data_IF_653472657182
#
_entry.id   IF_653472657182
#
_cell.length_a   1.000
_cell.length_b   1.000
_cell.length_c   1.000
_cell.angle_alpha   90.00
_cell.angle_beta   90.00
_cell.angle_gamma   90.00
#
_symmetry.space_group_name_H-M   'P 1'
#
loop_
_entity.id
_entity.type
_entity.pdbx_description
1 polymer ?
#
# COMPACT_ATOMS: atom_id res chain seq x y z
N UNK A 1 2.18 -17.00 -19.73
CA UNK A 1 2.73 -16.80 -18.71
C UNK A 1 2.78 -17.82 -17.76
N UNK A 2 4.01 -18.51 -16.89
CA UNK A 2 3.85 -19.72 -16.49
C UNK A 2 3.25 -19.35 -14.89
N UNK A 3 2.28 -19.98 -14.75
CA UNK A 3 1.40 -19.98 -13.80
C UNK A 3 2.21 -20.43 -12.48
N UNK A 4 2.20 -19.53 -11.30
CA UNK A 4 2.38 -19.27 -9.84
C UNK A 4 1.26 -19.41 -9.14
N UNK A 5 1.95 -20.58 -8.94
CA UNK A 5 1.47 -21.47 -7.10
C UNK A 5 1.59 -20.46 -5.74
N UNK A 6 0.11 -19.92 -5.75
CA UNK A 6 0.25 -19.20 -4.06
C UNK A 6 -0.41 -20.58 -3.23
N UNK A 7 0.40 -20.38 -1.73
CA UNK A 7 -0.31 -20.50 -0.65
C UNK A 7 -0.72 -19.46 0.12
N UNK A 8 -2.14 -19.30 0.89
CA UNK A 8 -2.86 -17.97 1.76
C UNK A 8 -2.94 -18.65 3.27
N UNK A 9 -2.13 -18.12 4.05
CA UNK A 9 -2.48 -18.03 5.81
C UNK A 9 -3.45 -16.51 5.65
N UNK A 10 -4.90 -17.18 6.11
CA UNK A 10 -5.92 -16.28 6.66
C UNK A 10 -7.22 -16.15 5.51
N UNK A 11 -8.50 -15.94 5.57
CA UNK A 11 -9.36 -15.93 4.92
C UNK A 11 -10.31 -15.02 5.35
N UNK A 12 -9.98 -13.71 5.79
CA UNK A 12 -10.44 -12.79 6.30
C UNK A 12 -11.18 -11.99 5.44
N UNK A 13 -12.09 -10.45 5.54
CA UNK A 13 -12.43 -9.78 5.08
C UNK A 13 -11.45 -9.50 4.03
N UNK A 14 -10.63 -8.76 4.71
CA UNK A 14 -9.62 -8.22 3.74
C UNK A 14 -8.92 -9.13 2.57
N UNK A 15 -8.70 -9.89 3.14
CA UNK A 15 -8.09 -11.38 2.42
C UNK A 15 -8.96 -11.76 0.81
N UNK A 16 -10.64 -11.94 2.05
CA UNK A 16 -11.45 -12.47 0.47
C UNK A 16 -11.87 -11.56 -0.26
N UNK A 17 -12.12 -9.91 -0.22
CA UNK A 17 -12.70 -9.06 -1.09
C UNK A 17 -11.53 -8.57 -1.74
N UNK A 18 -10.23 -8.80 -1.10
CA UNK A 18 -9.14 -7.61 -2.07
C UNK A 18 -7.89 -8.39 -2.61
N UNK A 19 -7.41 -9.67 -1.89
CA UNK A 19 -6.06 -9.69 -1.87
C UNK A 19 -6.26 -11.27 -2.80
N UNK A 20 -7.06 -12.26 -2.47
CA UNK A 20 -7.24 -13.49 -3.66
C UNK A 20 -7.84 -13.14 -4.86
N UNK A 21 -8.99 -12.36 -5.07
CA UNK A 21 -9.32 -11.89 -6.50
C UNK A 21 -8.33 -11.14 -7.31
N UNK A 22 -7.28 -10.29 -6.42
CA UNK A 22 -6.45 -9.67 -7.00
C UNK A 22 -5.39 -10.64 -7.70
N UNK A 23 -4.62 -11.49 -6.52
CA UNK A 23 -3.81 -13.20 -6.99
C UNK A 23 -4.51 -13.69 -8.02
N UNK A 24 -5.83 -14.23 -8.33
CA UNK A 24 -6.11 -15.15 -9.22
C UNK A 24 -6.64 -13.96 -10.49
N UNK A 25 -6.79 -12.72 -10.64
CA UNK A 25 -6.77 -11.74 -11.71
C UNK A 25 -5.17 -11.52 -11.93
N UNK A 26 -4.43 -11.41 -11.41
CA UNK A 26 -3.12 -11.58 -11.61
C UNK A 26 -2.68 -12.74 -12.38
N UNK A 27 -2.84 -13.76 -12.20
CA UNK A 27 -3.06 -15.14 -12.94
C UNK A 27 -2.36 -16.33 -11.66
N UNK A 28 -2.33 -15.82 -10.87
CA UNK A 28 -2.42 -16.95 -9.43
C UNK A 28 -2.65 -18.41 -9.56
N UNK A 29 -2.38 -19.44 -9.26
CA UNK A 29 -3.12 -20.81 -8.87
C UNK A 29 -3.57 -20.60 -7.35
N UNK A 30 -4.28 -20.77 -6.55
CA UNK A 30 -4.58 -20.86 -5.10
C UNK A 30 -4.29 -22.30 -5.28
N UNK A 31 -3.10 -22.76 -4.55
CA UNK A 31 -2.24 -24.25 -4.01
C UNK A 31 -3.21 -24.98 -3.15
N UNK A 32 -3.05 -23.57 -2.01
CA UNK A 32 -3.54 -23.95 -0.66
C UNK A 32 -4.01 -23.09 0.16
N UNK A 33 -4.93 -23.28 1.49
CA UNK A 33 -5.29 -21.97 2.38
C UNK A 33 -5.22 -22.52 3.74
N UNK A 34 -5.03 -22.18 4.56
CA UNK A 34 -4.80 -22.35 6.06
C UNK A 34 -5.43 -21.23 6.80
N UNK A 35 -6.24 -21.40 7.65
CA UNK A 35 -7.08 -20.31 8.48
C UNK A 35 -6.96 -21.12 10.14
N UNK A 36 -7.78 -20.93 10.65
CA UNK A 36 -7.93 -21.01 12.41
C UNK A 36 -8.87 -22.37 12.11
N UNK A 37 -9.85 -22.48 11.37
CA UNK A 37 -10.62 -23.53 11.06
C UNK A 37 -10.50 -24.47 9.64
N UNK A 38 -10.96 -25.50 9.18
CA UNK A 38 -10.39 -26.59 8.09
C UNK A 38 -11.71 -26.18 7.13
N UNK A 39 -13.13 -26.01 7.88
CA UNK A 39 -14.20 -25.45 7.13
C UNK A 39 -14.22 -24.09 6.54
N UNK A 40 -13.69 -23.01 7.00
CA UNK A 40 -13.37 -21.52 6.21
C UNK A 40 -11.95 -21.66 5.16
N UNK A 41 -11.49 -22.90 5.62
CA UNK A 41 -10.19 -22.84 4.34
C UNK A 41 -10.85 -23.67 2.83
N UNK A 42 -11.66 -24.66 3.59
CA UNK A 42 -12.22 -24.97 2.41
C UNK A 42 -13.54 -24.25 1.63
N UNK A 43 -14.15 -23.65 2.48
CA UNK A 43 -15.22 -22.55 2.08
C UNK A 43 -14.38 -21.39 1.20
N UNK A 44 -13.27 -21.01 1.16
CA UNK A 44 -12.53 -19.99 0.41
C UNK A 44 -11.99 -21.25 -0.73
N UNK A 45 -11.35 -21.85 -0.41
CA UNK A 45 -11.24 -22.94 -1.88
C UNK A 45 -12.31 -23.02 -2.81
N UNK A 46 -13.22 -23.28 -2.45
CA UNK A 46 -14.80 -23.39 -3.11
C UNK A 46 -15.09 -22.07 -3.94
N UNK A 47 -14.93 -20.60 -3.21
CA UNK A 47 -15.51 -19.68 -3.33
C UNK A 47 -14.75 -19.10 -4.49
N UNK A 48 -13.04 -19.69 -4.67
CA UNK A 48 -12.80 -19.59 -5.75
C UNK A 48 -12.26 -20.71 -7.00
N UNK A 49 -13.30 -21.20 -6.70
CA UNK A 49 -13.10 -22.40 -7.90
C UNK A 49 -11.63 -23.48 -7.89
N UNK A 50 -10.95 -23.30 -6.56
CA UNK A 50 -9.92 -23.85 -6.51
C UNK A 50 -10.12 -25.45 -6.17
N UNK A 51 -9.31 -26.42 -6.74
CA UNK A 51 -8.99 -27.74 -6.06
C UNK A 51 -8.06 -28.00 -5.10
N UNK A 52 -7.15 -26.87 -4.93
CA UNK A 52 -6.18 -27.12 -3.73
C UNK A 52 -6.30 -27.46 -2.37
N UNK A 53 -5.48 -27.43 -2.00
CA UNK A 53 -5.75 -28.04 -0.08
C UNK A 53 -6.06 -27.49 0.82
N UNK A 54 -6.95 -27.85 1.61
CA UNK A 54 -7.64 -26.64 3.04
C UNK A 54 -6.92 -27.32 4.54
N UNK A 55 -5.61 -26.39 5.10
CA UNK A 55 -5.32 -26.48 6.28
C UNK A 55 -6.23 -25.78 7.51
N UNK A 56 -5.85 -26.31 8.57
CA UNK A 56 -6.47 -26.00 10.16
C UNK A 56 -5.37 -24.95 10.69
N UNK A 57 -3.90 -25.22 10.37
CA UNK A 57 -2.88 -25.54 10.62
C UNK A 57 -1.71 -24.50 9.72
N UNK A 58 -1.62 -23.54 9.66
CA UNK A 58 -0.08 -22.90 8.68
C UNK A 58 0.99 -23.85 8.99
N UNK A 59 1.46 -24.32 9.58
CA UNK A 59 3.01 -25.03 9.99
C UNK A 59 2.72 -26.40 9.46
N UNK A 60 1.68 -27.37 9.67
CA UNK A 60 1.14 -28.53 8.70
C UNK A 60 0.81 -27.90 7.06
N UNK A 61 0.45 -26.81 6.94
CA UNK A 61 0.12 -25.94 5.25
C UNK A 61 1.80 -25.88 4.76
N UNK A 62 2.84 -25.77 5.09
CA UNK A 62 4.29 -25.14 4.99
C UNK A 62 4.97 -26.66 4.67
N UNK A 63 4.82 -27.29 5.69
CA UNK A 63 5.29 -29.05 5.45
C UNK A 63 5.05 -29.47 4.23
N UNK A 64 3.46 -29.71 4.05
CA UNK A 64 3.06 -30.71 3.14
C UNK A 64 2.97 -30.35 1.46
N UNK A 65 2.95 -28.48 1.53
CA UNK A 65 2.76 -28.45 0.31
C UNK A 65 3.92 -27.61 -0.15
N UNK A 66 4.11 -28.19 -1.56
CA UNK A 66 5.27 -27.85 -2.57
C UNK A 66 5.18 -26.50 -3.58
N UNK A 67 4.92 -25.49 -2.74
CA UNK A 67 4.60 -24.43 -2.77
C UNK A 67 5.93 -22.93 -2.22
N UNK A 68 6.72 -22.38 -2.75
CA UNK A 68 7.38 -22.09 -2.61
C UNK A 68 7.36 -19.98 -2.04
N UNK A 69 5.43 -20.20 -2.41
CA UNK A 69 4.91 -18.18 -2.54
C UNK A 69 4.27 -18.68 -1.73
N UNK A 70 4.02 -17.60 -0.60
CA UNK A 70 3.13 -17.74 0.83
C UNK A 70 2.61 -16.27 0.86
N UNK A 71 0.86 -16.10 1.18
CA UNK A 71 0.56 -14.92 0.90
C UNK A 71 0.26 -14.64 2.57
N UNK A 72 0.20 -13.93 3.12
CA UNK A 72 -0.21 -13.71 4.42
C UNK A 72 -0.66 -12.67 4.60
N UNK A 73 -2.55 -12.69 5.41
CA UNK A 73 -3.18 -12.08 5.33
C UNK A 73 -4.05 -12.44 6.52
N UNK A 74 -3.11 -11.88 8.06
CA UNK A 74 -3.63 -12.11 9.62
C UNK A 74 -4.07 -11.11 9.57
N UNK A 75 -4.76 -11.15 11.34
CA UNK A 75 -4.70 -9.99 12.49
C UNK A 75 -3.24 -9.59 12.80
N UNK A 76 -3.14 -8.06 13.11
CA UNK A 76 -1.57 -7.67 13.74
C UNK A 76 -0.96 -8.65 14.63
N UNK A 77 -1.86 -8.97 15.51
CA UNK A 77 -0.86 -9.59 16.71
C UNK A 77 -0.11 -11.23 16.07
N UNK A 78 -0.66 -11.86 15.17
CA UNK A 78 -0.42 -13.64 14.48
C UNK A 78 0.06 -12.97 13.60
N UNK A 79 0.06 -12.14 12.46
CA UNK A 79 0.69 -11.65 11.13
C UNK A 79 2.44 -12.06 10.93
N UNK A 80 3.11 -11.23 12.65
CA UNK A 80 4.85 -11.37 12.41
C UNK A 80 4.83 -12.57 12.74
N UNK A 81 4.29 -13.83 13.33
CA UNK A 81 4.55 -14.73 13.95
C UNK A 81 4.64 -15.60 12.83
N UNK A 82 3.60 -15.19 11.94
CA UNK A 82 3.44 -16.23 10.81
C UNK A 82 4.05 -15.96 9.79
N UNK A 83 4.28 -14.75 9.43
CA UNK A 83 5.23 -14.23 8.04
C UNK A 83 7.00 -14.79 8.52
N UNK A 84 7.16 -14.63 10.06
CA UNK A 84 8.53 -15.46 10.28
C UNK A 84 8.53 -16.86 10.02
N UNK A 85 7.23 -17.39 10.44
CA UNK A 85 7.29 -18.80 9.99
C UNK A 85 7.75 -19.46 8.50
N UNK A 86 6.72 -18.66 7.61
CA UNK A 86 6.94 -18.89 6.32
C UNK A 86 8.71 -18.53 5.81
N UNK A 87 9.23 -17.39 6.01
CA UNK A 87 10.93 -17.28 6.04
C UNK A 87 11.47 -18.38 6.55
N UNK A 88 11.38 -19.00 7.44
CA UNK A 88 11.97 -20.06 8.34
C UNK A 88 11.52 -21.02 7.39
N UNK A 89 11.13 -21.23 6.83
CA UNK A 89 10.46 -22.38 5.60
C UNK A 89 11.19 -22.35 4.45
N UNK A 90 12.13 -21.21 4.24
CA UNK A 90 12.34 -20.93 2.84
C UNK A 90 11.30 -20.49 2.08
N UNK A 91 10.21 -19.95 2.28
CA UNK A 91 9.58 -19.17 1.35
C UNK A 91 9.32 -17.85 1.35
N UNK A 92 8.90 -17.71 -0.13
CA UNK A 92 8.83 -16.07 -0.23
C UNK A 92 7.44 -15.64 0.54
N UNK A 93 7.51 -14.35 0.77
CA UNK A 93 6.35 -14.24 1.84
C UNK A 93 5.90 -13.14 0.96
N UNK A 94 4.47 -12.84 0.80
CA UNK A 94 3.83 -11.58 0.52
C UNK A 94 3.14 -11.26 2.27
N UNK A 95 3.11 -10.63 2.58
CA UNK A 95 2.43 -10.10 4.13
C UNK A 95 1.97 -8.69 3.86
N UNK A 96 0.39 -8.69 4.29
CA UNK A 96 0.10 -8.13 4.73
C UNK A 96 0.14 -6.63 5.73
N UNK A 97 0.35 -4.88 5.52
CA UNK A 97 0.42 -4.23 6.35
C UNK A 97 0.06 -4.30 7.61
N UNK A 98 0.35 -3.74 9.26
CA UNK A 98 1.93 -3.46 9.05
C UNK A 98 2.99 -4.94 9.02
N UNK A 99 4.08 -4.79 8.50
CA UNK A 99 4.86 -5.78 8.56
C UNK A 99 4.79 -6.67 10.02
N UNK A 100 5.51 -5.64 11.16
CA UNK A 100 5.53 -5.39 12.68
C UNK A 100 4.53 -3.98 13.15
N UNK A 101 4.33 -4.20 14.09
CA UNK A 101 3.86 -3.15 15.45
C UNK A 101 4.78 -2.05 15.43
N UNK A 102 6.00 -2.36 15.63
CA UNK A 102 7.22 -1.43 15.93
C UNK A 102 8.31 -1.29 14.76
N UNK A 103 9.00 -0.52 14.56
CA UNK A 103 10.24 -0.14 13.21
C UNK A 103 11.08 -1.66 13.80
N UNK A 104 11.57 -2.13 15.16
CA UNK A 104 12.50 -3.48 15.44
C UNK A 104 11.49 -4.23 15.27
N UNK A 105 10.37 -4.77 15.02
CA UNK A 105 9.71 -5.78 15.09
C UNK A 105 9.83 -5.94 13.42
N UNK A 106 9.57 -4.78 12.34
CA UNK A 106 10.15 -4.92 10.97
C UNK A 106 11.04 -5.08 10.72
N UNK A 107 11.92 -4.49 11.14
CA UNK A 107 13.72 -5.07 10.53
C UNK A 107 14.10 -6.61 11.05
N UNK A 108 13.74 -7.43 12.58
CA UNK A 108 13.93 -7.83 12.50
C UNK A 108 13.45 -9.38 11.61
N UNK A 109 12.42 -9.25 11.11
CA UNK A 109 11.15 -10.11 9.80
C UNK A 109 12.11 -9.47 8.80
N UNK A 110 12.49 -8.69 8.09
CA UNK A 110 13.24 -8.04 7.19
C UNK A 110 14.23 -8.61 6.93
N UNK A 111 15.45 -8.81 8.02
CA UNK A 111 17.05 -9.40 8.43
C UNK A 111 16.68 -10.68 8.48
N UNK A 112 15.27 -11.36 8.68
CA UNK A 112 15.37 -12.65 8.95
C UNK A 112 15.06 -13.12 6.93
N UNK A 113 14.39 -12.47 7.01
CA UNK A 113 14.22 -13.15 5.02
C UNK A 113 15.35 -12.28 4.20
N UNK A 114 15.85 -11.66 4.47
CA UNK A 114 17.07 -11.47 4.00
C UNK A 114 18.52 -12.81 4.45
N UNK A 115 18.49 -12.71 4.98
CA UNK A 115 19.62 -14.12 5.72
C UNK A 115 19.19 -15.22 5.47
N UNK A 116 17.57 -15.75 5.10
CA UNK A 116 17.00 -16.65 4.54
C UNK A 116 17.08 -16.73 3.07
N UNK A 117 17.62 -15.44 2.42
CA UNK A 117 17.85 -15.40 0.95
C UNK A 117 15.80 -15.52 -0.32
N UNK A 118 14.75 -14.98 1.10
CA UNK A 118 13.87 -15.31 0.34
C UNK A 118 13.00 -13.89 0.22
N UNK A 119 11.99 -13.79 -0.80
CA UNK A 119 11.69 -12.41 -1.18
C UNK A 119 10.42 -12.11 -0.22
N UNK A 120 10.65 -11.35 0.20
CA UNK A 120 9.42 -10.43 0.88
C UNK A 120 8.78 -9.14 0.85
N UNK A 121 8.07 -9.00 0.68
CA UNK A 121 7.00 -8.01 -0.11
C UNK A 121 5.95 -7.68 1.09
N UNK A 122 6.09 -6.01 1.78
CA UNK A 122 4.96 -6.12 2.12
C UNK A 122 3.63 -5.14 1.45
N UNK A 123 2.01 -5.62 1.60
CA UNK A 123 1.06 -4.76 1.35
C UNK A 123 1.16 -3.67 1.36
N UNK A 124 1.02 -2.74 0.43
CA UNK A 124 1.23 -1.51 -0.05
C UNK A 124 0.76 -1.11 -1.17
N UNK A 125 -0.66 -1.65 -1.37
CA UNK A 125 -1.02 -1.36 -2.99
C UNK A 125 -1.41 -0.33 -3.47
N UNK A 126 -1.06 1.11 -2.41
CA UNK A 126 -1.14 2.23 -3.32
C UNK A 126 0.03 3.01 -3.64
N UNK A 127 1.13 2.16 -4.36
CA UNK A 127 2.19 2.12 -4.71
C UNK A 127 1.86 1.64 -6.33
N UNK A 128 1.34 0.57 -6.86
CA UNK A 128 1.10 0.28 -7.48
C UNK A 128 -0.73 0.61 -8.55
N UNK A 129 -1.51 1.40 -7.69
CA UNK A 129 -2.51 2.36 -8.11
C UNK A 129 -2.31 2.93 -9.06
N UNK A 130 -3.06 2.81 -10.40
CA UNK A 130 -2.28 3.56 -11.88
C UNK A 130 -2.06 5.10 -11.63
N UNK A 131 -2.66 6.06 -11.25
CA UNK A 131 -2.64 7.34 -10.82
C UNK A 131 -1.63 7.79 -9.75
N UNK A 132 -0.94 7.07 -9.01
CA UNK A 132 0.13 7.57 -8.37
C UNK A 132 1.44 6.59 -8.96
N UNK A 133 1.07 5.59 -9.71
CA UNK A 133 2.22 5.16 -10.74
C UNK A 133 2.79 6.21 -11.88
N UNK A 134 1.87 6.90 -12.33
CA UNK A 134 1.29 7.95 -13.61
C UNK A 134 2.22 9.30 -12.53
N UNK A 135 1.91 9.82 -11.23
CA UNK A 135 2.52 10.69 -10.43
C UNK A 135 3.73 10.66 -10.84
N UNK A 136 4.36 9.12 -10.02
CA UNK A 136 5.68 9.26 -9.34
C UNK A 136 6.09 9.14 -11.08
N UNK A 137 5.85 8.79 -12.12
CA UNK A 137 6.34 8.74 -13.65
C UNK A 137 6.85 10.52 -13.95
N UNK A 138 5.86 10.90 -13.68
CA UNK A 138 6.06 12.56 -13.67
C UNK A 138 7.32 13.23 -12.46
N UNK A 139 7.29 12.96 -11.45
CA UNK A 139 8.14 13.29 -10.28
C UNK A 139 9.70 12.57 -10.67
N UNK A 140 9.88 11.59 -11.02
CA UNK A 140 10.99 10.79 -11.28
C UNK A 140 11.63 11.16 -13.23
N UNK A 141 10.63 11.77 -13.70
CA UNK A 141 11.00 11.77 -15.45
C UNK A 141 11.36 13.16 -15.25
N UNK A 142 11.10 14.41 -14.38
CA UNK A 142 11.76 15.67 -14.24
C UNK A 142 11.09 16.72 -15.57
N UNK A 143 10.34 16.11 -16.32
CA UNK A 143 9.87 17.51 -17.27
C UNK A 143 9.00 18.26 -17.24
N UNK A 144 8.83 18.38 -15.23
CA UNK A 144 7.84 19.59 -14.58
C UNK A 144 9.07 20.47 -14.20
N UNK A 145 10.37 20.07 -14.08
CA UNK A 145 11.32 20.15 -13.26
C UNK A 145 11.30 19.69 -12.14
N UNK A 146 11.99 20.17 -11.41
CA UNK A 146 12.14 19.78 -9.54
C UNK A 146 10.72 19.61 -9.12
N UNK A 147 10.80 18.95 -8.05
CA UNK A 147 9.54 18.27 -7.29
C UNK A 147 9.67 19.86 -6.12
N UNK A 148 9.24 20.47 -5.35
CA UNK A 148 9.09 21.44 -4.51
C UNK A 148 8.22 21.18 -3.60
N UNK A 149 7.33 20.84 -3.39
CA UNK A 149 6.21 20.73 -2.40
C UNK A 149 5.13 19.70 -2.53
N UNK A 150 4.47 19.18 -1.91
CA UNK A 150 3.28 18.64 -1.76
C UNK A 150 2.11 18.82 -1.00
N UNK A 151 0.76 18.44 -0.80
CA UNK A 151 0.22 18.58 0.10
C UNK A 151 -0.90 17.06 -0.25
N UNK A 152 -0.96 16.76 1.13
CA UNK A 152 -1.76 15.41 0.82
C UNK A 152 -3.12 14.98 2.10
N UNK A 153 -3.55 14.55 1.50
CA UNK A 153 -5.18 14.41 2.42
C UNK A 153 -5.43 13.14 2.51
N UNK A 154 -5.77 12.66 3.86
CA UNK A 154 -6.26 11.18 3.55
C UNK A 154 -7.47 11.19 4.97
N UNK A 155 -8.69 11.02 5.02
CA UNK A 155 -9.74 10.79 5.91
C UNK A 155 -10.87 9.73 5.27
N UNK A 156 -11.01 8.33 6.49
CA UNK A 156 -11.46 7.69 6.44
C UNK A 156 -12.69 7.74 8.13
N UNK A 157 -13.67 7.14 8.24
CA UNK A 157 -14.19 6.56 9.27
C UNK A 157 -13.89 5.14 9.66
N UNK A 158 -12.36 5.75 10.40
CA UNK A 158 -11.35 4.40 11.46
C UNK A 158 -12.41 3.72 12.59
N UNK A 159 -12.81 4.60 13.09
CA UNK A 159 -13.48 4.20 14.76
C UNK A 159 -14.25 2.69 14.80
N UNK A 160 -14.34 2.11 13.53
CA UNK A 160 -14.79 0.35 14.00
C UNK A 160 -13.98 -0.31 14.67
N UNK A 161 -12.52 -0.08 13.73
CA UNK A 161 -11.60 -0.38 14.09
C UNK A 161 -9.94 -0.06 14.69
N UNK A 162 -9.96 1.39 14.59
CA UNK A 162 -8.84 2.21 15.53
C UNK A 162 -9.31 2.45 16.79
N UNK A 163 -8.41 2.90 18.09
CA UNK A 163 -9.40 3.07 18.97
C UNK A 163 -8.29 4.33 20.02
N UNK A 164 -7.25 4.23 19.38
CA UNK A 164 -6.15 5.49 19.52
C UNK A 164 -5.48 5.98 18.48
N UNK A 165 -4.38 6.72 18.13
CA UNK A 165 -3.66 7.25 17.24
C UNK A 165 -2.79 6.50 16.83
N UNK A 166 -2.04 5.93 17.82
CA UNK A 166 -1.27 4.33 17.67
C UNK A 166 -1.50 3.44 16.15
N UNK A 167 -3.32 2.99 16.74
CA UNK A 167 -4.30 1.95 15.72
C UNK A 167 -4.32 2.96 14.67
N UNK A 168 -4.62 4.01 14.70
CA UNK A 168 -4.87 4.74 13.53
C UNK A 168 -4.22 5.07 12.73
N UNK A 169 -2.73 5.16 12.76
CA UNK A 169 -1.79 5.56 12.13
C UNK A 169 -0.94 4.29 11.35
N UNK A 170 -0.67 3.12 11.90
CA UNK A 170 -0.30 2.09 11.97
C UNK A 170 -1.52 1.05 11.03
N UNK A 171 -2.75 1.33 11.08
CA UNK A 171 -3.84 0.20 10.06
C UNK A 171 -4.41 0.96 9.52
N UNK A 172 -4.35 2.62 9.56
CA UNK A 172 -5.10 3.32 8.69
C UNK A 172 -4.30 4.17 7.75
N UNK A 173 -3.45 5.07 8.23
CA UNK A 173 -2.92 6.47 7.96
C UNK A 173 -2.15 5.69 6.89
N UNK A 174 -1.04 4.44 7.69
CA UNK A 174 0.10 3.82 6.97
C UNK A 174 0.55 4.13 5.81
N UNK A 175 -0.39 3.69 4.95
CA UNK A 175 -0.60 3.93 2.97
C UNK A 175 -0.71 5.29 2.42
N UNK A 176 -0.79 5.90 3.22
CA UNK A 176 -0.51 6.71 3.06
C UNK A 176 1.01 7.83 3.42
N UNK A 177 1.49 7.25 4.78
CA UNK A 177 2.85 7.66 5.29
C UNK A 177 3.88 6.56 4.31
N UNK A 178 3.23 5.32 3.76
CA UNK A 178 4.40 4.45 2.56
C UNK A 178 4.25 5.72 1.39
N UNK A 179 3.40 5.80 1.32
CA UNK A 179 3.25 6.38 -0.04
C UNK A 179 3.80 7.75 -0.63
N UNK A 180 3.80 8.36 0.81
CA UNK A 180 4.37 9.90 0.57
C UNK A 180 6.59 9.37 0.71
N UNK A 181 6.86 8.15 1.17
CA UNK A 181 7.74 7.74 1.02
C UNK A 181 8.04 7.34 -0.57
N UNK A 182 7.36 6.62 -1.05
CA UNK A 182 7.42 6.41 -2.57
C UNK A 182 7.62 7.18 -3.19
N UNK A 183 6.61 8.52 -3.01
CA UNK A 183 6.76 9.05 -4.04
C UNK A 183 7.66 10.24 -3.69
N UNK A 184 8.48 10.61 -3.04
CA UNK A 184 9.25 11.63 -2.51
C UNK A 184 10.38 11.45 -1.33
N UNK A 185 10.13 10.19 -0.92
CA UNK A 185 11.87 9.59 -0.27
C UNK A 185 12.24 9.95 0.88
N UNK A 186 12.76 10.25 1.63
CA UNK A 186 13.16 9.99 3.06
C UNK A 186 12.84 11.33 3.69
N UNK A 187 12.05 11.31 5.21
CA UNK A 187 11.88 12.52 6.04
C UNK A 187 12.78 12.71 6.60
N UNK A 188 13.36 13.85 6.38
CA UNK A 188 14.38 14.69 7.53
C UNK A 188 13.73 14.79 9.08
N UNK A 189 12.73 15.26 8.78
CA UNK A 189 12.42 16.16 10.25
C UNK A 189 10.42 16.00 9.76
N UNK A 190 9.85 16.06 11.21
CA UNK A 190 8.71 16.11 11.12
C UNK A 190 7.75 16.72 12.12
N UNK A 191 6.73 17.70 12.24
CA UNK A 191 6.49 17.88 13.07
C UNK A 191 4.83 18.31 12.77
N UNK A 192 3.76 17.91 13.97
CA UNK A 192 2.51 17.84 13.69
C UNK A 192 1.24 18.56 15.19
N UNK A 193 0.33 18.62 14.50
CA UNK A 193 -0.59 18.80 15.89
C UNK A 193 -1.51 17.63 15.85
N UNK A 194 -2.31 17.43 16.84
CA UNK A 194 -3.20 16.51 16.51
C UNK A 194 -4.94 17.12 17.88
N UNK A 195 -5.60 16.62 17.39
CA UNK A 195 -6.93 16.84 17.94
C UNK A 195 -7.38 15.51 18.36
N UNK A 196 -7.82 14.30 19.24
CA UNK A 196 -8.15 13.36 19.50
C UNK A 196 -9.07 13.49 20.66
N UNK A 197 -10.48 12.82 20.48
CA UNK A 197 -11.29 12.37 21.12
C UNK A 197 -11.52 11.06 21.39
N UNK A 198 -11.10 10.10 22.44
CA UNK A 198 -11.46 8.86 21.94
C UNK A 198 -10.72 8.12 20.79
N UNK A 199 -11.20 7.74 19.83
CA UNK A 199 -11.68 7.04 18.29
C UNK A 199 -11.55 8.42 17.43
N UNK A 200 -12.12 9.62 17.70
CA UNK A 200 -12.40 10.79 16.82
C UNK A 200 -10.74 11.22 16.59
N UNK A 201 -9.93 10.92 15.57
CA UNK A 201 -8.59 11.29 15.20
C UNK A 201 -8.76 12.77 13.75
N UNK A 202 -8.25 13.86 14.35
CA UNK A 202 -7.74 14.70 13.64
C UNK A 202 -5.88 14.90 13.61
N UNK A 203 -5.10 14.78 12.78
CA UNK A 203 -3.50 15.35 12.28
C UNK A 203 -3.45 15.99 11.32
N UNK A 204 -3.18 17.30 11.82
CA UNK A 204 -1.89 18.22 10.82
C UNK A 204 -0.67 17.75 10.77
N UNK A 205 0.43 17.41 9.84
CA UNK A 205 1.50 17.38 9.83
C UNK A 205 2.28 17.77 8.56
N UNK A 206 3.80 18.44 9.20
CA UNK A 206 4.82 19.12 8.47
C UNK A 206 5.45 18.06 7.96
N UNK A 207 6.05 18.32 7.04
CA UNK A 207 7.33 17.30 6.80
C UNK A 207 8.38 18.31 5.99
N UNK A 208 9.57 17.72 6.03
CA UNK A 208 10.82 18.12 5.40
C UNK A 208 11.35 17.11 4.79
N UNK A 209 11.94 16.56 3.76
CA UNK A 209 12.28 15.52 2.82
C UNK A 209 14.05 15.91 3.03
N UNK A 210 15.07 14.71 2.36
CA UNK A 210 16.50 14.95 2.62
C UNK A 210 16.72 15.65 1.22
N UNK A 211 15.71 15.42 0.07
CA UNK A 211 16.10 15.82 -0.91
C UNK A 211 15.40 17.35 -0.98
N UNK A 212 15.22 18.12 -0.20
CA UNK A 212 14.94 19.79 0.27
C UNK A 212 12.73 19.94 0.23
N UNK A 213 12.39 19.25 -0.31
CA UNK A 213 10.82 18.55 -0.91
C UNK A 213 10.19 19.48 1.08
N UNK A 214 9.02 20.15 0.91
CA UNK A 214 8.52 20.13 1.79
C UNK A 214 7.03 19.82 1.78
N UNK A 215 6.36 19.40 2.84
CA UNK A 215 5.12 19.04 2.48
C UNK A 215 4.13 19.09 4.01
N UNK A 216 2.83 19.31 3.60
CA UNK A 216 1.85 18.66 4.51
C UNK A 216 0.49 17.78 4.56
N UNK A 217 0.14 17.09 5.39
CA UNK A 217 -0.48 15.83 5.58
C UNK A 217 -1.48 16.17 6.53
N UNK A 218 -2.70 15.95 5.90
CA UNK A 218 -4.12 16.01 6.59
C UNK A 218 -4.46 14.61 6.43
N UNK A 219 -4.88 14.11 8.05
CA UNK A 219 -5.27 12.96 8.22
C UNK A 219 -6.42 12.73 9.39
N UNK A 220 -7.27 12.16 8.98
CA UNK A 220 -8.58 11.97 9.98
C UNK A 220 -9.30 10.78 9.56
N UNK A 221 -9.60 10.22 11.01
CA UNK A 221 -10.18 9.51 11.49
C UNK A 221 -11.55 8.76 11.97
N UNK A 222 -12.28 10.10 11.47
CA UNK A 222 -13.56 10.79 12.41
C UNK A 222 -14.90 9.67 11.68
N UNK A 223 -15.80 9.68 11.98
CA UNK A 223 -17.17 8.92 11.40
C UNK A 223 -18.03 9.92 10.96
N UNK A 224 -17.35 10.84 11.14
CA UNK A 224 -17.93 11.95 9.88
C UNK A 224 -17.67 11.35 8.42
N UNK A 225 -16.39 11.06 7.82
CA UNK A 225 -15.90 10.54 6.96
C UNK A 225 -16.75 9.08 6.58
N UNK A 226 -17.89 9.11 5.95
CA UNK A 226 -18.82 7.88 5.92
C UNK A 226 -18.31 7.37 4.28
N UNK A 227 -17.01 8.11 3.88
CA UNK A 227 -16.28 7.51 2.55
C UNK A 227 -14.99 7.88 2.81
N UNK A 228 -13.72 7.15 2.45
CA UNK A 228 -12.81 7.12 2.09
C UNK A 228 -12.28 8.72 1.13
N UNK A 229 -11.60 9.27 1.51
CA UNK A 229 -11.58 10.72 0.85
C UNK A 229 -9.70 11.00 0.71
N UNK A 230 -9.13 10.67 -0.40
CA UNK A 230 -7.56 11.42 -0.38
C UNK A 230 -7.57 11.99 -1.39
N UNK A 231 -6.28 12.84 -1.25
CA UNK A 231 -6.04 13.65 -2.61
C UNK A 231 -3.99 13.61 -2.47
N UNK A 232 -3.55 13.25 -3.26
CA UNK A 232 -2.64 14.11 -3.59
C UNK A 232 -1.94 15.31 -4.19
N UNK A 233 -1.30 16.61 -3.93
CA UNK A 233 -1.48 17.52 -5.00
C UNK A 233 0.61 17.80 -4.48
N UNK A 234 0.85 17.77 -5.84
CA UNK A 234 2.57 18.14 -6.27
C UNK A 234 2.20 19.18 -6.88
N UNK A 235 3.57 19.93 -6.47
CA UNK A 235 4.39 21.74 -6.85
C UNK A 235 5.42 20.94 -7.45
N UNK A 236 5.46 21.66 -9.02
CA UNK A 236 7.36 21.47 -9.53
C UNK A 236 7.48 22.87 -9.63
N UNK A 237 8.77 23.15 -10.42
CA UNK A 237 9.14 24.51 -11.19
C UNK A 237 8.34 24.67 -11.69
N UNK A 238 7.39 24.21 -13.16
CA UNK A 238 7.07 24.18 -13.68
C UNK A 238 5.20 23.97 -13.93
N UNK A 239 4.92 23.78 -13.12
CA UNK A 239 3.29 23.64 -13.17
C UNK A 239 3.22 22.63 -11.38
N UNK A 240 2.00 22.09 -11.82
CA UNK A 240 1.39 20.99 -10.60
C UNK A 240 0.56 19.91 -11.09
N UNK A 241 0.48 19.08 -10.24
CA UNK A 241 -0.07 17.68 -10.41
C UNK A 241 -1.50 17.21 -9.03
N UNK A 242 -2.52 16.62 -9.55
CA UNK A 242 -3.20 16.61 -8.54
C UNK A 242 -3.56 15.22 -8.42
N UNK A 243 -3.75 14.37 -7.90
CA UNK A 243 -4.30 12.90 -7.82
C UNK A 243 -5.06 13.02 -6.80
N UNK A 244 -6.16 12.65 -7.18
CA UNK A 244 -7.82 12.59 -6.43
C UNK A 244 -8.56 11.45 -6.13
N UNK A 245 -8.84 10.59 -5.25
CA UNK A 245 -9.65 9.60 -4.48
C UNK A 245 -8.67 8.87 -5.55
N UNK A 246 -7.59 8.44 -5.74
CA UNK A 246 -6.70 7.08 -6.74
C UNK A 246 -7.53 6.89 -8.31
N UNK A 247 -8.59 8.27 -8.83
CA UNK A 247 -9.03 7.86 -10.06
C UNK A 247 -8.75 9.15 -10.75
N UNK A 248 -8.17 10.38 -10.89
CA UNK A 248 -8.11 11.38 -11.59
C UNK A 248 -6.91 12.05 -11.09
N UNK A 249 -5.95 12.17 -11.72
CA UNK A 249 -4.68 12.64 -11.97
C UNK A 249 -4.77 13.69 -13.02
N UNK A 250 -5.17 15.31 -12.47
CA UNK A 250 -4.66 16.48 -13.27
C UNK A 250 -3.44 17.40 -13.24
N UNK A 251 -3.24 17.51 -14.66
CA UNK A 251 -1.73 17.65 -15.01
C UNK A 251 -1.94 18.83 -15.62
N UNK A 252 -1.34 20.29 -14.37
CA UNK A 252 -1.04 21.81 -14.86
C UNK A 252 0.32 22.42 -15.59
N UNK A 253 0.65 22.57 -16.37
CA UNK A 253 2.05 22.96 -17.37
C UNK A 253 2.09 24.25 -16.98
N UNK A 254 2.98 25.34 -16.26
CA UNK A 254 3.16 26.82 -16.26
C UNK A 254 3.73 27.28 -17.94
N UNK A 255 2.98 28.31 -18.04
CA UNK A 255 3.76 28.88 -19.44
C UNK A 255 5.42 28.91 -19.52
N UNK A 256 5.72 28.79 -20.68
CA UNK A 256 7.09 29.43 -20.41
C UNK A 256 6.94 30.87 -21.60
N UNK A 257 5.92 31.42 -22.02
CA UNK A 257 6.02 33.13 -22.52
C UNK A 257 5.94 34.06 -21.62
N UNK A 258 6.34 35.34 -22.02
CA UNK A 258 6.40 36.18 -21.47
C UNK A 258 5.41 36.83 -21.55
N UNK A 259 4.41 36.52 -22.16
CA UNK A 259 3.14 37.51 -22.54
C UNK A 259 2.09 37.18 -21.16
N UNK A 260 1.41 38.62 -20.92
CA UNK A 260 1.05 38.38 -19.35
C UNK A 260 -0.62 37.39 -19.80
N UNK A 261 -0.61 36.17 -18.38
CA UNK A 261 -2.02 35.14 -18.85
C UNK A 261 -3.19 35.52 -18.80
N UNK A 262 -3.80 36.75 -18.60
CA UNK A 262 -4.55 37.00 -18.93
C UNK A 262 -5.08 38.06 -20.36
N UNK A 263 -3.93 37.68 -21.34
CA UNK A 263 -3.90 38.21 -22.50
C UNK A 263 -4.60 37.19 -23.92
N UNK A 264 -4.76 35.57 -23.26
CA UNK A 264 -4.94 34.88 -24.55
C UNK A 264 -5.27 33.71 -23.56
N UNK A 265 -6.10 33.00 -24.22
CA UNK A 265 -6.66 31.28 -23.98
C UNK A 265 -5.76 30.42 -24.28
N UNK A 266 -5.60 29.73 -23.23
CA UNK A 266 -4.80 28.93 -23.52
C UNK A 266 -5.10 27.27 -23.08
N UNK A 267 -4.61 26.05 -23.08
CA UNK A 267 -4.95 24.85 -23.05
C UNK A 267 -3.62 24.61 -21.69
N UNK A 268 -4.68 24.49 -20.71
CA UNK A 268 -3.64 24.58 -19.12
C UNK A 268 -3.22 22.81 -18.43
N UNK A 269 -5.03 22.18 -18.79
CA UNK A 269 -4.94 21.12 -18.08
C UNK A 269 -4.42 19.75 -19.21
N UNK A 270 -4.19 18.72 -18.14
CA UNK A 270 -4.50 17.49 -18.98
C UNK A 270 -5.09 16.49 -17.75
N UNK A 271 -6.02 16.10 -18.30
CA UNK A 271 -6.74 15.41 -17.22
C UNK A 271 -6.22 13.74 -17.42
N UNK A 272 -6.21 12.40 -17.05
CA UNK A 272 -6.11 11.29 -16.79
C UNK A 272 -6.96 11.17 -15.82
N UNK A 273 -8.16 9.89 -16.23
CA UNK A 273 -8.91 9.06 -16.04
C UNK A 273 -8.77 7.60 -16.69
N UNK A 274 -9.60 6.63 -15.76
CA UNK A 274 -9.67 5.61 -16.13
C UNK A 274 -10.52 5.53 -16.96
N UNK A 275 -10.13 4.62 -18.55
CA UNK A 275 -10.75 4.46 -19.42
C UNK A 275 -11.88 2.91 -18.76
N UNK A 276 -13.46 4.17 -18.26
CA UNK A 276 -14.40 2.61 -18.07
C UNK A 276 -15.29 3.36 -18.85
N UNK A 277 -16.14 2.14 -18.24
CA UNK A 277 -17.67 2.48 -18.31
C UNK A 277 -18.67 2.14 -17.51
N UNK A 278 -20.22 2.33 -17.33
CA UNK A 278 -20.65 1.65 -16.38
C UNK A 278 -20.85 -0.48 -16.81
N UNK A 279 -20.13 -0.81 -17.81
CA UNK A 279 -20.03 -2.00 -18.48
C UNK A 279 -18.72 -2.64 -18.22
N UNK A 280 -17.77 -1.60 -17.28
CA UNK A 280 -16.50 -2.20 -16.77
C UNK A 280 -17.06 -3.40 -16.04
N UNK A 281 -15.92 -4.17 -16.12
CA UNK A 281 -16.41 -5.50 -15.03
C UNK A 281 -16.01 -4.98 -13.46
N UNK A 282 -16.26 -6.15 -12.60
CA UNK A 282 -16.94 -6.25 -11.24
C UNK A 282 -15.24 -5.81 -10.30
N UNK A 283 -14.40 -6.36 -10.91
CA UNK A 283 -12.49 -6.24 -10.60
C UNK A 283 -11.75 -4.98 -10.64
N UNK A 284 -12.71 -3.92 -11.26
CA UNK A 284 -12.21 -2.44 -11.62
C UNK A 284 -11.36 -1.43 -10.68
N UNK A 285 -12.11 -1.64 -10.04
CA UNK A 285 -11.94 -1.26 -8.06
C UNK A 285 -10.43 -1.86 -8.08
N UNK A 286 -10.13 -2.95 -7.98
CA UNK A 286 -8.92 -4.15 -7.22
C UNK A 286 -7.26 -3.62 -8.35
N UNK A 287 -8.00 -3.27 -9.54
CA UNK A 287 -6.71 -2.40 -10.52
C UNK A 287 -6.83 -0.99 -10.30
N UNK A 288 -7.26 -0.12 -9.98
CA UNK A 288 -7.53 1.24 -9.39
C UNK A 288 -6.88 1.65 -8.32
N UNK A 289 -7.37 0.63 -7.22
CA UNK A 289 -6.57 0.62 -6.22
C UNK A 289 -5.33 0.03 -6.18
N UNK A 290 -4.84 -0.57 -7.12
CA UNK A 290 -3.62 -1.29 -6.90
C UNK A 290 -3.24 -2.59 -6.65
N UNK A 291 -4.15 -3.49 -6.12
CA UNK A 291 -4.33 -4.80 -5.54
C UNK A 291 -3.73 -5.99 -6.74
N UNK A 292 -3.98 -6.00 -7.77
CA UNK A 292 -4.02 -6.75 -9.05
C UNK A 292 -2.33 -6.07 -9.37
N UNK A 293 -2.20 -5.03 -9.15
CA UNK A 293 -0.53 -4.57 -9.54
C UNK A 293 0.46 -5.07 -8.67
N UNK A 294 0.40 -4.91 -7.90
CA UNK A 294 0.86 -5.68 -6.14
C UNK A 294 1.15 -7.07 -6.17
N UNK A 295 -0.20 -7.83 -6.80
CA UNK A 295 0.38 -8.83 -6.43
C UNK A 295 1.17 -9.57 -8.00
N UNK A 296 0.86 -8.93 -8.96
CA UNK A 296 1.39 -9.58 -10.50
C UNK A 296 2.83 -9.14 -9.86
N UNK A 297 3.24 -7.81 -8.86
CA UNK A 297 4.73 -7.52 -8.84
C UNK A 297 5.29 -8.23 -7.85
N UNK A 298 4.45 -9.30 -7.04
CA UNK A 298 5.10 -9.68 -6.02
C UNK A 298 5.40 -11.44 -6.80
N UNK A 299 4.42 -11.69 -7.90
CA UNK A 299 4.92 -13.36 -8.50
C UNK A 299 5.88 -12.98 -9.39
N UNK A 300 6.50 -11.49 -9.72
CA UNK A 300 7.29 -11.49 -10.61
C UNK A 300 8.64 -11.18 -9.99
N UNK A 301 8.55 -11.12 -8.92
CA UNK A 301 10.04 -10.72 -8.14
C UNK A 301 9.74 -12.43 -7.68
N UNK A 302 9.55 -13.02 -7.08
CA UNK A 302 9.22 -14.49 -6.65
C UNK A 302 10.21 -15.24 -8.02
N UNK A 303 9.23 -14.85 -8.96
CA UNK A 303 9.83 -15.80 -10.24
C UNK A 303 11.88 -15.30 -10.48
N UNK A 304 11.53 -14.00 -10.69
CA UNK A 304 13.00 -13.61 -10.95
C UNK A 304 13.85 -13.43 -9.98
N UNK A 305 13.53 -13.86 -8.56
CA UNK A 305 14.50 -13.39 -7.04
C UNK A 305 14.92 -12.20 -7.40
N UNK A 306 13.86 -10.94 -7.81
CA UNK A 306 14.19 -10.10 -7.24
C UNK A 306 13.49 -8.88 -5.86
N UNK A 307 14.43 -7.93 -5.46
CA UNK A 307 14.26 -7.20 -4.85
C UNK A 307 12.24 -6.61 -4.95
N UNK A 308 11.51 -6.66 -4.27
CA UNK A 308 10.21 -5.88 -4.04
C UNK A 308 10.41 -4.23 -4.23
N UNK A 309 9.43 -3.38 -4.90
CA UNK A 309 9.29 -2.18 -4.62
C UNK A 309 8.89 -2.12 -3.15
N UNK A 310 7.47 -2.98 -2.04
CA UNK A 310 7.58 -2.72 -1.24
C UNK A 310 8.52 -3.30 -0.55
N UNK A 311 9.68 -4.12 -0.55
CA UNK A 311 10.54 -4.64 0.28
C UNK A 311 10.24 -4.61 1.90
N UNK A 312 10.30 -5.77 2.79
CA UNK A 312 10.04 -5.68 3.89
C UNK A 312 11.17 -4.93 4.46
N UNK A 313 12.16 -4.28 3.62
CA UNK A 313 13.79 -3.85 4.41
C UNK A 313 12.83 -2.21 4.02
N UNK A 314 12.74 -1.93 3.11
CA UNK A 314 11.87 -0.37 2.56
C UNK A 314 10.73 -0.43 3.72
N UNK A 315 9.92 -1.08 3.74
CA UNK A 315 9.28 -1.33 5.25
C UNK A 315 9.43 -0.57 6.36
N UNK A 316 10.86 -0.69 7.09
CA UNK A 316 11.17 -0.29 7.99
C UNK A 316 11.26 0.97 7.92
N UNK A 317 11.73 1.81 6.83
CA UNK A 317 11.26 3.11 6.99
C UNK A 317 10.06 3.65 6.99
N UNK A 318 9.26 3.28 6.40
CA UNK A 318 7.62 3.27 7.17
C UNK A 318 6.90 3.64 8.34
N UNK A 319 7.74 2.14 9.06
CA UNK A 319 7.19 2.47 10.15
C UNK A 319 8.62 2.77 10.86
N UNK A 320 9.45 3.46 11.07
CA UNK A 320 10.52 4.58 11.65
C UNK A 320 9.10 6.23 10.94
N UNK A 321 9.38 6.34 10.19
CA UNK A 321 8.13 7.23 9.71
C UNK A 321 7.19 7.55 10.74
N UNK A 322 6.16 6.34 10.68
CA UNK A 322 5.23 6.24 11.83
C UNK A 322 5.20 6.28 13.05
N UNK A 323 6.29 6.02 13.62
CA UNK A 323 6.88 6.15 15.25
C UNK A 323 7.24 7.68 15.35
N UNK A 324 7.84 8.62 13.74
CA UNK A 324 8.20 9.74 13.97
C UNK A 324 6.90 10.73 14.15
N UNK A 325 5.97 10.19 13.59
CA UNK A 325 4.95 11.15 13.40
C UNK A 325 3.93 11.36 14.18
N UNK A 326 4.14 10.01 15.24
CA UNK A 326 3.57 10.00 16.55
C UNK A 326 4.12 10.76 17.32
N UNK A 327 5.13 10.65 18.03
CA UNK A 327 6.59 11.73 18.82
C UNK A 327 6.51 12.71 18.47
N UNK A 328 6.00 12.94 17.15
CA UNK A 328 5.65 15.11 16.90
C UNK A 328 4.64 15.75 17.32
N UNK A 329 3.43 14.97 17.43
CA UNK A 329 2.11 15.33 17.43
C UNK A 329 2.42 15.74 19.39
N UNK A 330 1.52 17.16 19.07
CA UNK A 330 1.03 17.75 20.27
C UNK A 330 -0.18 18.52 20.38
#
# INVERSE_FOLDING_TARGET
>A
MTQTNLCFIGAGFHATTNIYPSAVEAGATIQAISTRSIERSQAALLRYGSTGSAYDNATLMLQNEDCNNVVVVAQPQDQTSLAMECIKAGKNVYVDKPLGWTAREAAEIADAAEKAGVVLMVGFMKRYAPVYMKLKELIDGGSMGRTRSFQMKFAVDSTPFCKNEEQFMKLAAIHMVDLMRFLFGEVQHVTGTTFTDGEHINQSISLKFDNGIVGSAYFSGMSAWSRESESVLVTFDHGFASADEMNTLTVHHSRTSDSLPWKALEEQDMVYTPSNSPMSGAYRDLYLRGFVGEMAHFMSCCHNNSLPHSSGKDNVGTMVLCDAILSSLV
#
